data_IF_269127740672
#
_entry.id   IF_269127740672
#
_cell.length_a   1.000
_cell.length_b   1.000
_cell.length_c   1.000
_cell.angle_alpha   90.00
_cell.angle_beta   90.00
_cell.angle_gamma   90.00
#
_symmetry.space_group_name_H-M   'P 1'
#
loop_
_entity.id
_entity.type
_entity.pdbx_description
1 polymer ?
#
# COMPACT_ATOMS: atom_id res chain seq x y z
N UNK A 1 5.85 54.87 -39.39
CA UNK A 1 6.41 53.38 -39.97
C UNK A 1 7.49 53.08 -38.80
N UNK A 2 6.90 52.61 -37.53
CA UNK A 2 8.13 51.68 -36.99
C UNK A 2 7.60 50.24 -36.50
N UNK A 3 8.44 49.28 -36.87
CA UNK A 3 8.65 47.92 -36.95
C UNK A 3 9.72 47.78 -35.57
N UNK A 4 9.24 47.37 -34.09
CA UNK A 4 9.70 46.24 -34.14
C UNK A 4 9.20 45.92 -32.82
N UNK A 5 8.87 44.52 -32.50
CA UNK A 5 9.30 43.55 -31.90
C UNK A 5 9.93 43.59 -30.46
N UNK A 6 8.72 43.00 -29.83
CA UNK A 6 8.90 42.09 -28.39
C UNK A 6 8.32 41.04 -28.39
N UNK A 7 8.85 39.63 -29.12
CA UNK A 7 8.47 38.27 -28.88
C UNK A 7 8.89 38.05 -27.28
N UNK A 8 7.85 38.26 -26.05
CA UNK A 8 8.30 37.75 -24.66
C UNK A 8 8.33 36.47 -24.57
N UNK A 9 9.49 35.61 -24.39
CA UNK A 9 9.91 34.34 -24.12
C UNK A 9 8.79 34.65 -22.72
N UNK A 10 7.79 33.36 -22.61
CA UNK A 10 7.32 32.64 -21.41
C UNK A 10 7.30 31.31 -22.13
N UNK A 11 8.20 30.04 -21.64
CA UNK A 11 8.87 29.57 -20.56
C UNK A 11 8.77 28.62 -19.93
N UNK A 12 9.83 27.79 -20.46
CA UNK A 12 9.61 26.57 -20.21
C UNK A 12 8.59 25.80 -19.76
N UNK A 13 7.08 24.91 -19.80
CA UNK A 13 6.28 24.22 -19.16
C UNK A 13 7.06 22.71 -19.53
N UNK A 14 8.19 22.83 -18.39
CA UNK A 14 8.82 21.42 -18.21
C UNK A 14 7.34 20.64 -17.41
N UNK A 15 7.17 19.84 -18.77
CA UNK A 15 6.15 18.63 -17.84
C UNK A 15 6.63 18.01 -17.00
N UNK A 16 7.35 17.76 -15.86
CA UNK A 16 7.36 16.91 -15.24
C UNK A 16 6.37 16.08 -14.90
N UNK A 17 5.78 14.72 -15.97
CA UNK A 17 5.24 13.70 -15.80
C UNK A 17 5.90 13.56 -15.11
N UNK A 18 5.16 13.12 -13.39
CA UNK A 18 5.26 12.00 -12.74
C UNK A 18 5.46 10.88 -12.89
N UNK A 19 6.20 10.20 -13.24
CA UNK A 19 6.86 8.94 -13.84
C UNK A 19 6.64 8.22 -12.77
N UNK A 20 5.26 7.96 -12.77
CA UNK A 20 4.74 6.84 -12.14
C UNK A 20 5.74 5.19 -12.40
N UNK A 21 6.59 4.72 -11.44
CA UNK A 21 7.07 3.42 -12.08
C UNK A 21 6.18 2.71 -12.36
N UNK A 22 6.00 2.29 -13.64
CA UNK A 22 4.71 1.21 -13.60
C UNK A 22 5.92 0.12 -13.14
N UNK A 23 5.37 -0.86 -11.97
CA UNK A 23 6.35 -2.46 -12.49
C UNK A 23 5.67 -2.80 -13.51
N UNK A 24 7.13 -3.80 -13.94
CA UNK A 24 7.31 -4.28 -14.92
C UNK A 24 5.54 -5.55 -15.33
N UNK A 25 4.49 -5.36 -15.66
CA UNK A 25 3.53 -6.32 -16.14
C UNK A 25 4.15 -6.81 -16.88
N UNK A 26 4.27 -8.59 -16.56
CA UNK A 26 4.78 -9.62 -18.00
C UNK A 26 3.60 -9.07 -19.06
N UNK A 27 3.84 -8.86 -19.92
CA UNK A 27 3.39 -8.58 -21.38
C UNK A 27 2.78 -9.95 -21.54
N UNK A 28 1.29 -9.82 -22.15
CA UNK A 28 0.52 -10.99 -22.45
C UNK A 28 -0.81 -11.33 -21.50
N UNK A 29 -0.91 -11.19 -20.50
CA UNK A 29 -1.67 -11.49 -18.85
C UNK A 29 -2.40 -10.61 -18.92
N UNK A 30 -3.73 -10.53 -19.28
CA UNK A 30 -5.32 -9.35 -18.33
C UNK A 30 -5.41 -9.91 -17.36
N UNK A 31 -5.32 -9.14 -17.15
CA UNK A 31 -5.79 -9.49 -15.41
C UNK A 31 -6.77 -8.51 -14.92
N UNK A 32 -8.09 -8.86 -14.11
CA UNK A 32 -8.94 -8.28 -14.01
C UNK A 32 -9.17 -8.39 -12.28
N UNK A 33 -9.02 -7.08 -11.56
CA UNK A 33 -9.39 -7.39 -9.99
C UNK A 33 -11.16 -7.90 -10.00
N UNK A 34 -10.79 -8.78 -9.08
CA UNK A 34 -12.51 -9.13 -8.57
C UNK A 34 -12.41 -8.29 -7.21
N UNK A 35 -11.53 -8.48 -6.42
CA UNK A 35 -11.69 -8.13 -4.88
C UNK A 35 -10.14 -8.13 -4.09
N UNK A 36 -10.12 -6.79 -3.88
CA UNK A 36 -9.22 -6.08 -2.89
C UNK A 36 -9.02 -6.20 -1.54
N UNK A 37 -7.58 -6.35 -0.91
CA UNK A 37 -7.61 -6.10 0.66
C UNK A 37 -7.05 -4.82 0.71
N UNK A 38 -7.03 -3.60 1.66
CA UNK A 38 -6.30 -2.55 1.64
C UNK A 38 -5.43 -2.46 3.13
N UNK A 39 -4.68 -2.02 3.05
CA UNK A 39 -3.79 -1.35 4.43
C UNK A 39 -3.42 0.04 4.71
N UNK A 40 -4.07 0.64 5.14
CA UNK A 40 -3.52 2.44 4.98
C UNK A 40 -2.87 2.84 6.71
N UNK A 41 -1.90 3.37 6.40
CA UNK A 41 -1.33 3.84 7.52
C UNK A 41 -1.83 5.30 7.54
N UNK A 42 -2.10 6.51 9.04
CA UNK A 42 -2.49 7.26 8.87
C UNK A 42 -1.78 8.24 9.87
N UNK A 43 -1.43 9.44 9.67
CA UNK A 43 -1.38 10.35 11.09
C UNK A 43 -2.25 11.03 11.63
N UNK A 44 -2.69 10.57 12.45
CA UNK A 44 -4.20 11.28 12.85
C UNK A 44 -3.45 13.08 13.78
N UNK A 45 -4.25 13.95 13.67
CA UNK A 45 -4.24 14.89 14.22
C UNK A 45 -5.69 15.32 14.63
N UNK A 46 -6.09 15.39 16.22
CA UNK A 46 -6.95 16.18 17.19
C UNK A 46 -6.45 16.87 18.03
N UNK A 47 -7.02 17.78 17.81
CA UNK A 47 -6.00 18.84 18.73
C UNK A 47 -4.85 19.57 18.99
N UNK A 48 -4.73 19.02 20.14
CA UNK A 48 -3.05 18.67 20.08
C UNK A 48 -2.64 17.88 20.26
N UNK A 49 -2.90 16.73 20.20
CA UNK A 49 -2.80 15.15 20.02
C UNK A 49 -2.36 14.74 18.48
N UNK A 50 -1.42 13.71 18.08
CA UNK A 50 -1.07 13.96 17.52
C UNK A 50 -1.12 12.07 17.43
N UNK A 51 -1.64 11.11 16.82
CA UNK A 51 -1.32 9.56 16.81
C UNK A 51 -1.16 8.97 15.39
N UNK A 52 -0.25 8.03 14.90
CA UNK A 52 -0.33 6.99 14.13
C UNK A 52 -1.48 6.28 14.14
N UNK A 53 -2.80 5.53 13.01
CA UNK A 53 -3.09 4.69 13.01
C UNK A 53 -3.40 3.68 11.70
N UNK A 54 -3.27 1.87 11.60
CA UNK A 54 -3.76 1.26 10.85
C UNK A 54 -5.32 1.44 10.14
N UNK A 55 -5.93 1.25 8.96
CA UNK A 55 -6.65 0.47 8.79
C UNK A 55 -6.97 0.03 7.68
N UNK A 56 -7.54 -1.34 7.64
CA UNK A 56 -7.62 -2.21 7.47
C UNK A 56 -8.79 -2.63 6.33
N UNK A 57 -9.44 -3.14 4.99
CA UNK A 57 -10.50 -2.96 4.46
C UNK A 57 -10.59 -4.25 3.06
N UNK A 58 -11.62 -4.73 3.13
CA UNK A 58 -12.00 -5.27 2.24
C UNK A 58 -13.03 -4.38 0.84
N UNK A 59 -13.21 -4.52 -0.43
CA UNK A 59 -13.79 -3.92 -1.09
C UNK A 59 -14.97 -3.81 -0.55
N UNK A 60 -16.03 -2.79 -0.69
CA UNK A 60 -17.01 -2.69 -0.37
C UNK A 60 -17.54 -3.55 0.86
N UNK A 61 -16.47 -3.57 1.87
CA UNK A 61 -16.81 -3.70 3.23
C UNK A 61 -16.61 -2.74 4.49
N UNK A 62 -16.55 -3.35 5.80
CA UNK A 62 -16.26 -2.46 6.86
C UNK A 62 -14.62 -1.95 6.79
N UNK A 63 -14.35 -1.18 7.69
CA UNK A 63 -12.83 -0.48 7.87
C UNK A 63 -12.79 -0.81 9.20
N UNK A 64 -12.30 -1.87 9.46
CA UNK A 64 -11.78 -2.08 10.79
C UNK A 64 -9.91 -0.91 11.07
N UNK A 65 -10.04 0.06 11.74
CA UNK A 65 -8.85 0.74 12.49
C UNK A 65 -8.39 0.63 13.98
N UNK A 66 -6.87 1.10 13.55
CA UNK A 66 -6.29 0.59 15.17
C UNK A 66 -5.28 1.37 15.51
N UNK A 67 -5.27 2.12 16.60
CA UNK A 67 -4.04 2.84 16.40
C UNK A 67 -2.45 2.38 16.84
N UNK A 68 -1.57 2.83 16.27
CA UNK A 68 -0.63 2.32 16.38
C UNK A 68 0.80 2.95 17.27
N UNK A 69 1.51 2.10 17.88
CA UNK A 69 2.69 2.51 19.18
C UNK A 69 3.84 1.84 19.23
N UNK A 70 4.91 2.80 19.07
CA UNK A 70 6.33 2.17 18.84
C UNK A 70 6.49 1.95 19.78
N UNK A 71 7.25 0.89 20.29
CA UNK A 71 7.81 0.46 21.59
C UNK A 71 9.29 0.13 21.09
N UNK A 72 10.58 0.64 21.88
CA UNK A 72 11.80 0.45 21.90
C UNK A 72 12.59 -0.11 23.63
N UNK A 73 12.75 -1.70 23.60
CA UNK A 73 13.24 -2.12 24.89
C UNK A 73 12.07 -1.88 25.75
N UNK A 74 10.78 -2.44 25.54
CA UNK A 74 9.71 -2.24 26.46
C UNK A 74 8.89 -0.90 26.35
N UNK A 75 9.25 0.52 26.51
CA UNK A 75 9.00 1.50 26.58
C UNK A 75 8.41 2.30 25.20
N UNK A 76 7.18 2.49 25.29
CA UNK A 76 6.48 3.23 23.94
C UNK A 76 7.01 5.02 23.84
N UNK A 77 7.69 4.97 22.78
CA UNK A 77 8.49 5.94 22.30
C UNK A 77 7.63 6.71 21.16
N UNK A 78 8.31 8.15 21.06
CA UNK A 78 7.56 8.77 19.93
C UNK A 78 8.76 8.79 18.30
N UNK A 79 8.36 8.32 17.14
CA UNK A 79 9.47 8.58 15.96
C UNK A 79 8.75 9.91 15.54
N UNK A 80 9.82 9.93 14.58
CA UNK A 80 9.29 11.12 13.28
C UNK A 80 8.47 10.43 12.11
N UNK A 81 7.70 11.07 11.48
CA UNK A 81 7.46 11.12 10.17
C UNK A 81 8.11 10.27 8.80
N UNK A 82 9.34 10.41 8.77
CA UNK A 82 10.37 9.81 8.97
C UNK A 82 10.28 8.29 8.99
N UNK A 83 10.90 7.90 10.29
CA UNK A 83 10.61 6.60 10.81
C UNK A 83 9.68 5.84 11.22
N UNK A 84 8.36 6.37 11.11
CA UNK A 84 7.22 6.08 11.03
C UNK A 84 6.88 5.33 9.78
N UNK A 85 7.17 6.04 8.62
CA UNK A 85 7.08 5.76 6.78
C UNK A 85 7.79 4.30 7.07
N UNK A 86 9.17 4.38 6.97
CA UNK A 86 10.13 3.38 7.00
C UNK A 86 9.83 1.81 8.16
N UNK A 87 8.92 2.32 8.70
CA UNK A 87 8.13 0.99 10.02
C UNK A 87 7.24 0.57 9.25
N UNK A 88 6.74 1.25 9.02
CA UNK A 88 5.39 0.67 7.90
C UNK A 88 5.74 0.11 6.67
N UNK A 89 6.39 0.46 5.95
CA UNK A 89 7.08 0.11 4.87
C UNK A 89 7.86 -1.85 5.24
N UNK A 90 8.51 -1.52 5.85
CA UNK A 90 8.39 -2.80 6.15
C UNK A 90 7.89 -3.72 6.62
N UNK A 91 7.07 -3.24 7.90
CA UNK A 91 5.92 -3.85 8.29
C UNK A 91 4.84 -4.84 7.14
N UNK A 92 4.46 -4.08 6.25
CA UNK A 92 3.28 -4.01 5.49
C UNK A 92 4.23 -5.06 4.49
N UNK A 93 5.54 -4.67 3.88
CA UNK A 93 6.00 -6.33 3.03
C UNK A 93 6.43 -7.64 3.98
N UNK A 94 6.59 -8.03 4.94
CA UNK A 94 6.85 -8.82 5.93
C UNK A 94 5.31 -9.37 5.97
N UNK A 95 4.32 -8.34 6.41
CA UNK A 95 2.74 -8.42 6.06
C UNK A 95 2.05 -9.81 5.59
N UNK A 96 2.55 -8.63 3.90
CA UNK A 96 2.45 -9.38 2.83
C UNK A 96 2.54 -10.74 2.01
N UNK A 97 3.96 -11.27 3.10
CA UNK A 97 4.80 -12.30 2.54
C UNK A 97 3.96 -13.25 3.46
N UNK A 98 4.16 -13.06 4.39
CA UNK A 98 2.92 -14.03 5.34
C UNK A 98 1.52 -14.26 5.45
N UNK A 99 0.99 -13.23 4.61
CA UNK A 99 -0.29 -13.53 4.29
C UNK A 99 -0.02 -14.56 2.87
N UNK A 100 0.64 -14.13 2.17
CA UNK A 100 1.40 -15.63 0.80
C UNK A 100 1.54 -16.76 1.30
N UNK A 101 2.64 -16.91 2.37
CA UNK A 101 2.80 -18.04 3.06
C UNK A 101 1.57 -18.72 4.14
N UNK A 102 0.53 -18.31 4.56
CA UNK A 102 -0.51 -18.49 4.65
C UNK A 102 -1.95 -19.31 3.95
N UNK A 103 -1.42 -18.44 2.28
CA UNK A 103 -2.27 -19.36 1.41
C UNK A 103 -1.66 -20.91 1.43
N UNK A 104 -1.00 -20.97 1.00
CA UNK A 104 -0.05 -22.10 0.92
C UNK A 104 -0.05 -23.34 1.83
N UNK A 105 -0.97 -24.07 1.93
CA UNK A 105 -1.38 -25.12 2.77
C UNK A 105 -1.16 -25.94 1.35
N UNK A 106 -0.39 -27.22 1.88
CA UNK A 106 0.42 -28.73 1.10
C UNK A 106 1.14 -28.26 0.03
N UNK A 107 2.53 -28.64 0.60
CA UNK A 107 3.74 -29.46 0.02
C UNK A 107 3.19 -30.42 -1.02
N UNK A 108 1.97 -31.33 -0.63
CA UNK A 108 1.51 -32.39 -1.88
C UNK A 108 1.36 -31.98 -2.59
N UNK A 109 1.51 -30.71 -3.58
CA UNK A 109 1.10 -30.39 -4.30
C UNK A 109 2.22 -30.13 -5.77
N UNK A 110 3.56 -30.19 -5.33
CA UNK A 110 4.17 -30.25 -6.23
C UNK A 110 5.07 -28.62 -6.60
N UNK A 111 4.24 -28.16 -6.15
CA UNK A 111 4.44 -26.28 -6.41
C UNK A 111 5.84 -25.66 -5.78
N UNK A 112 6.47 -24.45 -6.41
CA UNK A 112 7.36 -24.53 -5.49
C UNK A 112 6.97 -23.27 -5.53
N UNK A 113 6.26 -22.26 -5.53
CA UNK A 113 5.56 -20.81 -4.99
C UNK A 113 4.33 -20.89 -4.19
N UNK A 114 4.36 -20.05 -3.47
CA UNK A 114 3.30 -19.80 -2.41
C UNK A 114 1.98 -20.01 -3.72
N UNK A 115 1.07 -20.72 -3.00
CA UNK A 115 -0.41 -20.33 -3.80
C UNK A 115 -1.69 -21.07 -3.11
N UNK A 116 -3.35 -20.59 -3.02
CA UNK A 116 -3.79 -20.41 -1.82
C UNK A 116 -5.06 -21.13 -2.73
N UNK A 117 -5.39 -22.51 -1.65
CA UNK A 117 -6.11 -23.34 -2.32
C UNK A 117 -7.93 -22.97 -1.24
N UNK A 118 -9.12 -22.02 -1.73
CA UNK A 118 -10.34 -22.34 -1.11
C UNK A 118 -10.89 -23.50 -1.06
N UNK A 119 -11.19 -23.91 -0.16
CA UNK A 119 -12.46 -25.20 -0.21
C UNK A 119 -14.00 -24.46 -0.67
N UNK A 120 -14.62 -23.85 -1.64
CA UNK A 120 -15.81 -23.71 -1.67
C UNK A 120 -16.73 -24.23 -0.87
N UNK A 121 -16.55 -25.24 -0.40
CA UNK A 121 -18.21 -25.51 0.45
C UNK A 121 -18.01 -24.86 2.10
N UNK A 122 -16.48 -24.73 2.46
CA UNK A 122 -16.26 -24.78 3.51
C UNK A 122 -17.03 -22.71 4.09
N UNK A 123 -17.20 -21.84 2.87
CA UNK A 123 -17.30 -20.69 2.88
C UNK A 123 -18.97 -20.44 2.15
N UNK A 124 -19.67 -21.47 1.45
CA UNK A 124 -20.82 -20.91 1.10
C UNK A 124 -21.88 -21.27 1.95
N UNK A 125 -21.85 -22.05 3.21
CA UNK A 125 -22.60 -22.52 4.31
C UNK A 125 -22.83 -20.84 5.09
N UNK A 126 -23.38 -19.76 4.82
CA UNK A 126 -24.46 -18.94 5.66
C UNK A 126 -25.70 -18.81 4.99
#
# INVERSE_FOLDING_TARGET
MFIRMLPLLIGLLIAGCDQAEKQPEQEGVQRQLIQGMHAEFFKVADGSNTWFEVAISVDNSKTFRMPVFFSQNGKLVKVTDSQAQSIFDSWLKERAKNIAAFGSLDEQSGMKDPFLALDVNRWEKK
#
